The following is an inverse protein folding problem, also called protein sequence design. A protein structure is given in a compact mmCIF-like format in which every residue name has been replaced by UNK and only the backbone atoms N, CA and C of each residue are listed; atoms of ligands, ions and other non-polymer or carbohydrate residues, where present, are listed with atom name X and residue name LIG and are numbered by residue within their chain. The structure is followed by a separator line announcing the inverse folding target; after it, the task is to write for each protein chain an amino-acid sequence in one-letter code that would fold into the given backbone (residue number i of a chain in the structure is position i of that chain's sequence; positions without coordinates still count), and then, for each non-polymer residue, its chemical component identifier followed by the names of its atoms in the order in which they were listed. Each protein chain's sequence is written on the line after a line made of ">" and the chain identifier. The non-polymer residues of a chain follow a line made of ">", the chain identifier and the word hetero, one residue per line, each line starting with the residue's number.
data_IF_010185299851
#
_entry.id   IF_010185299851
#
_cell.length_a   1.000
_cell.length_b   1.000
_cell.length_c   1.000
_cell.angle_alpha   90.00
_cell.angle_beta   90.00
_cell.angle_gamma   90.00
#
_symmetry.space_group_name_H-M   'P 1'
#
loop_
_entity.id
_entity.type
_entity.pdbx_description
1 polymer ?
#
# COMPACT_ATOMS: atom_id res chain seq x y z
N UNK A 1 8.64 -11.39 -19.78
CA UNK A 1 8.11 -11.03 -18.38
C UNK A 1 8.99 -11.82 -17.72
N UNK A 2 10.22 -11.05 -17.00
CA UNK A 2 9.98 -10.52 -16.12
C UNK A 2 10.57 -8.97 -15.58
N UNK A 3 10.00 -8.13 -15.07
CA UNK A 3 10.55 -6.41 -14.84
C UNK A 3 11.19 -6.63 -13.57
N UNK A 4 12.17 -6.88 -13.32
CA UNK A 4 13.32 -7.04 -12.40
C UNK A 4 13.70 -5.68 -11.95
N UNK A 5 12.90 -5.65 -10.67
CA UNK A 5 13.38 -4.56 -9.79
C UNK A 5 14.27 -4.69 -8.44
N UNK A 6 15.48 -4.90 -8.90
CA UNK A 6 16.89 -4.78 -7.75
C UNK A 6 16.60 -3.06 -8.33
N UNK A 7 15.99 -3.04 -6.49
CA UNK A 7 16.13 -1.54 -6.25
C UNK A 7 16.87 -1.37 -4.60
N UNK A 8 18.31 -1.93 -4.90
CA UNK A 8 18.70 -1.89 -3.46
C UNK A 8 19.12 -0.38 -3.10
N UNK A 9 18.68 -0.06 -1.98
CA UNK A 9 18.99 1.43 -1.56
C UNK A 9 18.07 2.58 -2.38
N UNK A 10 17.25 2.78 -2.32
CA UNK A 10 16.22 3.66 -2.14
C UNK A 10 14.78 3.84 -1.65
N UNK A 11 14.18 4.52 -0.81
CA UNK A 11 13.19 4.64 -0.06
C UNK A 11 12.00 4.39 -1.13
N UNK A 12 11.68 3.17 -1.54
CA UNK A 12 11.22 3.26 -2.48
C UNK A 12 9.32 3.03 -2.25
N UNK A 13 8.76 4.46 -2.60
CA UNK A 13 7.39 4.81 -2.28
C UNK A 13 6.45 3.36 -3.15
N UNK A 14 5.60 2.63 -2.61
CA UNK A 14 4.41 1.89 -3.17
C UNK A 14 3.78 2.90 -3.55
N UNK A 15 3.32 2.74 -4.85
CA UNK A 15 2.25 2.88 -5.57
C UNK A 15 1.13 2.18 -5.21
N UNK A 16 0.10 2.84 -5.47
CA UNK A 16 -1.55 1.76 -5.45
C UNK A 16 -1.50 0.80 -5.67
N UNK A 17 -0.95 0.35 -6.91
CA UNK A 17 -0.86 -1.08 -7.22
C UNK A 17 -0.09 -2.06 -6.36
N UNK A 18 1.41 -1.74 -5.70
CA UNK A 18 2.05 -2.51 -4.92
C UNK A 18 1.95 -2.78 -3.18
N UNK A 19 1.07 -1.21 -3.62
CA UNK A 19 0.38 -1.65 -1.91
C UNK A 19 -0.89 -3.00 -2.02
N UNK A 20 -1.54 -2.50 -3.00
CA UNK A 20 -2.34 -3.83 -3.26
C UNK A 20 -1.86 -5.12 -4.12
N UNK A 21 -0.88 -5.56 -4.31
CA UNK A 21 0.02 -6.49 -3.98
C UNK A 21 0.74 -7.10 -2.37
N UNK A 22 0.91 -6.30 -1.96
CA UNK A 22 1.96 -6.11 -0.66
C UNK A 22 0.36 -6.23 0.43
N UNK A 23 -0.78 -6.14 0.07
CA UNK A 23 -1.80 -6.17 0.59
C UNK A 23 -2.98 -7.45 0.61
N UNK A 24 -2.60 -8.14 -0.52
CA UNK A 24 -2.84 -9.17 -1.35
C UNK A 24 -4.15 -8.78 -1.60
N UNK A 25 -4.47 -7.64 -1.83
CA UNK A 25 -5.62 -7.24 -2.35
C UNK A 25 -5.68 -6.89 -3.91
N UNK A 26 -6.66 -6.58 -4.46
CA UNK A 26 -6.99 -6.08 -6.21
C UNK A 26 -6.72 -4.25 -5.54
N UNK A 27 -6.01 -3.53 -6.58
CA UNK A 27 -6.00 -2.28 -6.80
C UNK A 27 -7.23 -1.60 -6.64
N UNK A 28 -8.40 -1.59 -7.07
CA UNK A 28 -9.51 -1.44 -7.26
C UNK A 28 -10.21 -1.30 -6.03
N UNK A 29 -10.07 -2.37 -4.98
CA UNK A 29 -10.24 -2.62 -3.32
C UNK A 29 -9.32 -1.25 -2.60
N UNK A 30 -8.13 -1.40 -2.58
CA UNK A 30 -7.18 -0.41 -2.27
C UNK A 30 -7.84 1.09 -2.77
N UNK A 31 -8.20 1.01 -4.15
CA UNK A 31 -8.87 2.68 -4.44
C UNK A 31 -10.09 2.90 -3.92
N UNK A 32 -10.59 2.10 -3.07
CA UNK A 32 -12.34 2.22 -2.65
C UNK A 32 -11.47 2.57 -0.38
N UNK A 33 -10.80 2.11 -0.03
CA UNK A 33 -10.06 2.30 0.92
C UNK A 33 -9.82 3.61 1.06
N UNK A 34 -8.63 4.06 -0.18
CA UNK A 34 -8.54 5.23 -0.03
C UNK A 34 -9.31 6.52 0.10
N UNK A 35 -10.81 6.47 -1.19
CA UNK A 35 -11.80 7.46 -1.17
C UNK A 35 -12.70 7.32 0.00
N UNK A 36 -12.62 5.64 1.00
CA UNK A 36 -13.39 6.14 1.91
C UNK A 36 -12.78 6.25 3.22
N UNK A 37 -11.59 6.72 3.08
CA UNK A 37 -10.58 7.23 4.20
C UNK A 37 -10.26 6.46 5.10
N UNK A 38 -10.24 5.22 4.87
CA UNK A 38 -9.74 3.77 5.30
C UNK A 38 -7.99 3.68 4.91
N UNK A 39 -7.94 4.64 4.01
CA UNK A 39 -6.02 3.98 4.26
C UNK A 39 -5.11 5.31 4.60
N UNK A 40 -4.09 5.46 4.78
CA UNK A 40 -3.06 6.23 5.57
C UNK A 40 -2.93 7.16 4.84
N UNK A 41 -2.68 8.61 5.28
CA UNK A 41 -2.58 9.48 4.09
C UNK A 41 -0.90 8.99 3.30
N UNK A 42 -0.99 9.72 1.96
CA UNK A 42 0.02 9.04 0.88
C UNK A 42 1.55 10.34 1.51
N UNK A 43 2.21 9.70 1.75
CA UNK A 43 3.45 10.24 2.12
C UNK A 43 3.98 11.22 0.83
N UNK A 44 3.74 10.75 -0.36
CA UNK A 44 3.95 11.50 -1.65
C UNK A 44 3.28 11.64 -2.14
N UNK A 45 2.32 12.58 -2.80
CA UNK A 45 1.33 12.80 -4.26
C UNK A 45 2.23 13.30 -5.66
N UNK A 46 2.24 12.68 -6.32
CA UNK A 46 3.01 12.93 -7.69
C UNK A 46 2.07 12.76 -8.86
N UNK A 47 1.71 13.62 -9.43
CA UNK A 47 0.87 14.44 -10.51
C UNK A 47 0.09 15.10 -10.80
N UNK A 48 -0.58 15.78 -11.98
CA UNK A 48 -1.30 16.70 -11.92
C UNK A 48 -2.50 15.75 -11.84
N UNK A 49 -4.14 17.25 -11.62
CA UNK A 49 -5.27 16.88 -10.88
C UNK A 49 -6.10 15.79 -11.86
N UNK A 50 -5.31 15.26 -13.33
CA UNK A 50 -6.16 14.20 -14.32
C UNK A 50 -5.79 12.80 -13.56
N UNK A 51 -4.08 12.74 -12.84
CA UNK A 51 -3.11 11.49 -12.82
C UNK A 51 -2.51 11.64 -11.59
N UNK A 52 -2.98 11.87 -10.35
CA UNK A 52 -2.56 12.06 -8.92
C UNK A 52 -2.20 10.73 -8.55
N UNK A 53 -0.87 10.73 -8.58
CA UNK A 53 -0.34 9.15 -8.47
C UNK A 53 -0.09 9.56 -6.76
N UNK A 54 -0.40 8.42 -5.60
CA UNK A 54 -0.37 8.50 -4.74
C UNK A 54 1.00 7.45 -3.88
N UNK A 55 1.82 8.09 -3.09
CA UNK A 55 3.23 7.09 -2.94
C UNK A 55 3.02 6.89 -1.69
N UNK A 56 3.29 5.51 -1.03
CA UNK A 56 3.53 5.69 0.75
C UNK A 56 4.44 4.60 0.82
N UNK A 57 5.11 5.68 1.72
CA UNK A 57 6.25 4.17 2.48
C UNK A 57 6.19 2.85 2.94
N UNK A 58 7.11 2.00 2.83
CA UNK A 58 6.61 0.52 2.98
C UNK A 58 6.60 0.63 4.76
N UNK A 59 6.73 0.87 5.53
CA UNK A 59 6.64 0.97 6.61
C UNK A 59 4.95 2.00 7.50
N UNK A 60 4.56 2.69 6.66
CA UNK A 60 3.77 3.74 6.79
C UNK A 60 2.07 2.28 6.57
N UNK A 61 2.70 1.44 5.12
CA UNK A 61 1.94 0.49 4.98
C UNK A 61 1.65 -0.83 5.57
N UNK A 62 2.78 -1.08 6.31
CA UNK A 62 3.28 -2.29 7.24
C UNK A 62 2.25 -1.69 8.64
N UNK A 63 2.27 -0.64 9.59
CA UNK A 63 1.67 -0.04 10.32
C UNK A 63 0.31 -0.04 10.02
N UNK A 64 -0.26 0.30 8.92
CA UNK A 64 -1.50 -0.38 8.29
C UNK A 64 -1.91 -0.99 8.43
N UNK A 65 -1.08 -1.83 7.91
CA UNK A 65 -1.76 -3.31 7.35
C UNK A 65 -1.81 -4.38 8.85
N UNK A 66 -0.87 -3.63 9.72
CA UNK A 66 -1.19 -4.48 11.41
C UNK A 66 -1.99 -3.93 12.07
N UNK A 67 -2.66 -2.46 11.95
CA UNK A 67 -3.75 -1.98 12.45
C UNK A 67 -4.85 -2.13 11.38
N UNK A 68 -5.23 -2.30 10.55
CA UNK A 68 -6.41 -2.22 9.36
C UNK A 68 -7.36 -3.22 10.21
N UNK A 69 -8.74 -2.40 10.01
CA UNK A 69 -9.84 -2.83 10.57
C UNK A 69 -10.51 -3.58 9.45
N UNK A 70 -10.05 -4.99 10.03
CA UNK A 70 -11.13 -6.12 8.83
C UNK A 70 -10.15 -7.18 8.87
N UNK A 71 -9.14 -7.63 9.62
CA UNK A 71 -8.31 -8.72 10.00
C UNK A 71 -9.51 -9.45 10.81
N UNK A 72 -10.58 -9.78 10.54
CA UNK A 72 -10.68 -11.16 11.50
C UNK A 72 -9.84 -11.58 11.98
N UNK A 73 -9.41 -11.52 13.06
CA UNK A 73 -8.63 -12.12 14.45
C UNK A 73 -8.53 -13.85 13.71
N UNK A 74 -7.21 -13.90 13.19
CA UNK A 74 -6.64 -15.47 13.92
C UNK A 74 -5.18 -14.75 14.41
N UNK A 75 -4.89 -15.01 15.49
CA UNK A 75 -3.39 -14.27 16.02
C UNK A 75 -2.34 -15.84 15.47
N UNK A 76 -1.74 -15.51 14.45
CA UNK A 76 -0.72 -16.25 14.12
C UNK A 76 0.08 -17.37 15.70
N UNK A 77 -0.34 -18.31 15.78
CA UNK A 77 0.63 -19.44 16.54
C UNK A 77 1.83 -19.07 16.70
N UNK A 78 2.52 -18.83 16.93
CA UNK A 78 4.10 -18.92 17.10
C UNK A 78 5.15 -20.20 17.00
N UNK A 79 5.11 -20.70 15.88
CA UNK A 79 6.41 -21.66 15.72
C UNK A 79 7.99 -20.76 16.20
#
# INVERSE_FOLDING_TARGET
>A
MPTGKGQRGKETLLSTADVAAVAGLSPNSIQSYYHAGYMPQPDVTIGVERARMHGWRRETIDEWLANRPGRGRRPKAED
#
